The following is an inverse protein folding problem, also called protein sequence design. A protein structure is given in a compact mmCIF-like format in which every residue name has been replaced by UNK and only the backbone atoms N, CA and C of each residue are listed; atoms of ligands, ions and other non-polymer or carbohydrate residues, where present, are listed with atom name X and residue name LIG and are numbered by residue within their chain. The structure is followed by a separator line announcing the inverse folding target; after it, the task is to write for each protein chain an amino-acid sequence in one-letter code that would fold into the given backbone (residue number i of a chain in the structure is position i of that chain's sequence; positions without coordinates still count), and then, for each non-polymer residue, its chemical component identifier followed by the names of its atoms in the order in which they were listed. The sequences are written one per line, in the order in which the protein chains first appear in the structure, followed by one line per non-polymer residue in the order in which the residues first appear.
data_IF_103640255895
#
_entry.id   IF_103640255895
#
_cell.length_a   1.000
_cell.length_b   1.000
_cell.length_c   1.000
_cell.angle_alpha   90.00
_cell.angle_beta   90.00
_cell.angle_gamma   90.00
#
_symmetry.space_group_name_H-M   'P 1'
#
loop_
_entity.id
_entity.type
_entity.pdbx_description
1 polymer ?
#
# COMPACT_ATOMS: atom_id res chain seq x y z
N UNK A 1 -6.81 -15.08 16.56
CA UNK A 1 -5.32 -14.74 16.95
C UNK A 1 -5.16 -13.63 15.59
N UNK A 2 -4.54 -12.53 15.62
CA UNK A 2 -4.37 -11.96 14.28
C UNK A 2 -2.75 -12.20 14.77
N UNK A 3 -1.78 -13.15 13.34
CA UNK A 3 -0.73 -13.01 13.10
C UNK A 3 -0.33 -12.41 13.25
N UNK A 4 0.82 -11.94 13.50
CA UNK A 4 1.83 -11.18 14.24
C UNK A 4 2.68 -11.13 12.15
N UNK A 5 2.52 -10.05 11.46
CA UNK A 5 3.52 -9.96 10.03
C UNK A 5 4.82 -10.31 10.58
N UNK A 6 5.89 -10.75 9.17
CA UNK A 6 7.20 -10.96 9.50
C UNK A 6 7.70 -9.48 8.57
N UNK A 7 9.11 -8.97 8.86
CA UNK A 7 9.16 -7.36 8.89
C UNK A 7 8.95 -7.47 7.68
N UNK A 8 9.42 -8.70 6.69
CA UNK A 8 9.57 -8.56 5.14
C UNK A 8 8.21 -8.61 4.55
N UNK A 9 7.04 -9.04 5.25
CA UNK A 9 5.52 -9.05 4.78
C UNK A 9 5.10 -7.22 5.36
N UNK A 10 5.50 -6.77 6.41
CA UNK A 10 5.40 -5.61 6.59
C UNK A 10 5.40 -4.57 6.06
N UNK A 11 7.05 -4.85 5.18
CA UNK A 11 8.03 -3.73 4.27
C UNK A 11 7.58 -4.22 3.06
N UNK A 12 6.85 -5.36 2.62
CA UNK A 12 6.24 -5.39 1.05
C UNK A 12 4.83 -4.90 0.85
N UNK A 13 3.76 -4.92 2.40
CA UNK A 13 2.62 -4.48 2.08
C UNK A 13 2.69 -2.96 2.26
N UNK A 14 3.93 -2.10 3.43
CA UNK A 14 3.91 -0.41 2.97
C UNK A 14 4.23 0.11 1.41
N UNK A 15 5.39 -1.03 1.11
CA UNK A 15 5.61 -0.99 -0.54
C UNK A 15 4.51 -0.60 -1.33
N UNK A 16 3.84 -1.98 -1.23
CA UNK A 16 2.68 -2.09 -2.24
C UNK A 16 1.67 -0.92 -2.20
N UNK A 17 1.41 -0.73 -0.93
CA UNK A 17 0.68 0.55 -0.46
C UNK A 17 1.37 1.86 -1.34
N UNK A 18 2.08 2.56 -1.06
CA UNK A 18 3.23 3.14 -1.73
C UNK A 18 3.28 3.30 -2.98
N UNK A 19 3.38 1.78 -3.42
CA UNK A 19 3.25 2.40 -5.20
C UNK A 19 2.00 2.22 -5.72
N UNK A 20 0.70 1.47 -5.36
CA UNK A 20 -0.22 2.17 -5.16
C UNK A 20 -1.05 3.20 -5.71
N UNK A 21 -0.53 3.83 -4.22
CA UNK A 21 -0.74 5.40 -3.88
C UNK A 21 -0.26 6.41 -5.35
N UNK A 22 1.16 6.45 -5.51
CA UNK A 22 1.83 6.68 -6.08
C UNK A 22 1.14 6.95 -7.89
N UNK A 23 1.05 5.36 -7.89
CA UNK A 23 0.32 4.97 -9.32
C UNK A 23 -1.23 5.66 -9.21
N UNK A 24 -2.08 6.02 -8.67
CA UNK A 24 -3.16 6.24 -8.50
C UNK A 24 -2.96 8.11 -8.25
N UNK A 25 -2.12 8.47 -8.16
CA UNK A 25 -1.84 9.79 -8.43
C UNK A 25 -1.03 10.23 -9.66
N UNK A 26 -0.79 9.61 -10.54
CA UNK A 26 -1.15 9.56 -11.94
C UNK A 26 0.75 9.65 -11.68
N UNK A 27 1.72 8.95 -11.04
CA UNK A 27 3.06 8.50 -10.83
C UNK A 27 3.58 7.11 -12.24
N UNK A 28 4.34 7.76 -13.00
CA UNK A 28 4.87 6.28 -13.33
C UNK A 28 5.97 5.22 -12.23
N UNK A 29 5.09 4.43 -12.31
CA UNK A 29 5.85 3.55 -11.25
C UNK A 29 6.14 1.94 -11.70
N UNK A 30 7.76 1.70 -11.56
CA UNK A 30 8.12 0.34 -11.85
C UNK A 30 8.11 -0.36 -10.69
N UNK A 31 6.71 -1.30 -10.18
CA UNK A 31 6.47 -2.22 -9.59
C UNK A 31 8.09 -3.44 -8.95
N UNK A 32 8.83 -3.14 -9.68
CA UNK A 32 9.95 -4.18 -9.62
C UNK A 32 11.10 -3.30 -8.61
N UNK A 33 11.24 -2.07 -9.02
CA UNK A 33 12.10 -1.65 -8.13
C UNK A 33 12.06 -1.59 -6.53
N UNK A 34 13.11 -1.29 -6.18
CA UNK A 34 13.76 -1.45 -4.69
C UNK A 34 14.59 -2.70 -4.39
N UNK A 35 14.87 -3.09 -2.85
CA UNK A 35 15.55 -4.05 -2.45
C UNK A 35 14.48 -5.44 -2.28
N UNK A 36 13.31 -5.31 -1.99
CA UNK A 36 12.30 -6.50 -1.59
C UNK A 36 11.58 -6.52 -2.67
N UNK A 37 11.49 -7.83 -3.24
CA UNK A 37 11.14 -8.23 -4.93
C UNK A 37 9.46 -8.73 -4.34
N UNK A 38 8.88 -8.46 -4.86
CA UNK A 38 7.52 -8.66 -4.95
C UNK A 38 7.19 -9.85 -5.60
N UNK A 39 6.56 -11.47 -4.44
CA UNK A 39 5.93 -12.31 -5.37
C UNK A 39 5.76 -12.41 -6.75
N UNK A 40 5.75 -12.98 -7.34
CA UNK A 40 5.31 -12.84 -8.76
C UNK A 40 3.62 -12.49 -9.24
N UNK A 41 3.27 -13.32 -8.08
CA UNK A 41 1.48 -12.95 -8.64
C UNK A 41 0.86 -11.50 -8.02
N UNK A 42 1.84 -11.17 -7.28
CA UNK A 42 1.40 -9.75 -6.67
C UNK A 42 2.01 -8.66 -8.08
N UNK A 43 3.26 -9.24 -8.87
CA UNK A 43 3.53 -8.24 -9.57
C UNK A 43 2.53 -8.54 -11.11
N UNK A 44 1.87 -9.70 -11.37
CA UNK A 44 1.09 -9.81 -12.20
C UNK A 44 -0.21 -9.08 -12.07
N UNK A 45 -0.96 -9.23 -10.77
CA UNK A 45 -2.17 -8.53 -10.43
C UNK A 45 -1.81 -7.04 -10.34
N UNK A 46 -0.74 -6.25 -10.20
CA UNK A 46 -0.60 -4.85 -10.45
C UNK A 46 -0.60 -4.48 -11.70
N UNK A 47 0.24 -5.27 -12.34
CA UNK A 47 0.12 -4.72 -14.33
C UNK A 47 -1.00 -5.08 -14.81
N UNK A 48 -2.27 -6.36 -14.35
CA UNK A 48 -3.83 -6.25 -15.03
C UNK A 48 -4.36 -5.47 -14.51
N UNK A 49 -4.51 -4.81 -13.01
CA UNK A 49 -5.08 -3.76 -12.52
C UNK A 49 -4.30 -2.31 -13.03
N UNK A 50 -3.09 -2.47 -13.38
CA UNK A 50 -2.89 -1.15 -13.74
C UNK A 50 -3.35 -0.35 -15.38
N UNK A 51 -3.79 -1.56 -16.35
CA UNK A 51 -4.11 -1.36 -17.74
C UNK A 51 -5.47 -1.14 -17.31
N UNK A 52 -6.53 -1.34 -15.78
CA UNK A 52 -7.73 -0.76 -15.90
C UNK A 52 -7.80 0.96 -15.73
N UNK A 53 -6.74 1.39 -15.20
CA UNK A 53 -6.79 2.74 -14.89
C UNK A 53 -6.33 3.10 -13.25
N UNK A 54 -7.04 2.59 -12.46
CA UNK A 54 -7.54 2.69 -10.86
C UNK A 54 -7.60 1.71 -10.54
N UNK A 55 -6.56 1.63 -8.91
CA UNK A 55 -6.91 0.66 -8.35
C UNK A 55 -7.62 1.02 -6.69
N UNK A 56 -8.56 0.33 -6.43
CA UNK A 56 -9.21 0.70 -5.78
C UNK A 56 -9.00 -0.50 -4.29
N UNK A 57 -9.94 -0.41 -3.62
CA UNK A 57 -9.64 -1.20 -2.13
C UNK A 57 -9.39 -2.45 -2.97
N UNK A 58 -10.41 -3.31 -3.66
CA UNK A 58 -10.29 -4.40 -3.68
C UNK A 58 -9.09 -5.07 -4.38
N UNK A 59 -8.72 -4.29 -5.42
CA UNK A 59 -7.28 -4.51 -5.95
C UNK A 59 -6.63 -4.81 -5.38
N UNK A 60 -6.19 -3.63 -3.98
CA UNK A 60 -5.24 -3.78 -2.94
C UNK A 60 -5.07 -4.94 -2.44
N UNK A 61 -6.63 -4.91 -1.94
CA UNK A 61 -6.40 -6.26 -1.03
C UNK A 61 -6.09 -8.15 -1.60
N UNK A 62 -6.48 -8.17 -3.04
CA UNK A 62 -6.05 -8.94 -4.12
C UNK A 62 -4.58 -8.98 -3.78
N UNK A 63 -3.79 -7.91 -4.16
CA UNK A 63 -2.44 -7.98 -3.91
C UNK A 63 -2.18 -8.33 -2.61
N UNK A 64 -2.55 -7.51 -1.68
CA UNK A 64 -1.90 -8.11 -0.19
C UNK A 64 -2.08 -9.37 0.05
N UNK A 65 -2.92 -10.33 -0.45
CA UNK A 65 -3.16 -11.49 -0.03
C UNK A 65 -2.41 -12.73 -0.47
N UNK A 66 -1.43 -12.13 -1.48
CA UNK A 66 -0.15 -13.20 -2.42
C UNK A 66 0.84 -13.37 -1.69
N UNK A 67 0.85 -11.92 -0.24
CA UNK A 67 1.95 -12.53 0.58
C UNK A 67 1.90 -12.27 1.94
N UNK A 68 0.24 -11.55 2.68
CA UNK A 68 -0.29 -11.19 3.11
C UNK A 68 -0.97 -12.14 4.07
N UNK A 69 -0.71 -13.12 5.22
CA UNK A 69 -0.89 -14.67 5.78
C UNK A 69 -2.10 -13.76 7.18
N UNK A 70 -3.43 -14.53 6.44
CA UNK A 70 -4.76 -14.17 7.43
C UNK A 70 -6.08 -13.43 6.09
N UNK A 71 -5.57 -13.68 4.94
CA UNK A 71 -6.21 -12.90 4.20
C UNK A 71 -6.84 -11.69 4.00
N UNK A 72 -8.22 -11.68 3.59
CA UNK A 72 -9.05 -10.24 4.02
C UNK A 72 -9.10 -9.39 4.69
N UNK A 73 -9.05 -10.24 5.83
CA UNK A 73 -9.32 -9.05 7.37
C UNK A 73 -7.83 -8.71 7.84
N UNK A 74 -6.91 -8.92 7.39
CA UNK A 74 -5.01 -8.66 7.65
C UNK A 74 -5.07 -7.54 6.79
N UNK A 75 -5.43 -7.95 5.32
CA UNK A 75 -5.24 -6.61 4.39
C UNK A 75 -6.04 -5.38 4.42
N UNK A 76 -7.51 -5.87 4.92
CA UNK A 76 -7.89 -4.56 5.24
C UNK A 76 -7.50 -3.74 6.39
N UNK A 77 -6.95 -4.28 7.54
CA UNK A 77 -6.31 -3.84 8.76
C UNK A 77 -5.29 -3.06 8.36
N UNK A 78 -4.14 -3.49 7.21
CA UNK A 78 -3.20 -2.85 6.72
C UNK A 78 -3.73 -1.38 5.84
N UNK A 79 -4.72 -1.44 5.00
CA UNK A 79 -5.28 -0.44 4.58
C UNK A 79 -6.02 0.54 5.11
N UNK A 80 -6.50 0.24 6.10
CA UNK A 80 -6.88 1.26 7.36
C UNK A 80 -5.81 2.01 8.67
N UNK A 81 -5.21 1.20 8.47
CA UNK A 81 -3.46 1.55 9.18
C UNK A 81 -2.83 2.70 8.20
N UNK A 82 -3.02 1.94 7.32
CA UNK A 82 -2.14 2.91 6.54
C UNK A 82 -2.76 4.88 6.00
N UNK A 83 -4.37 4.40 5.66
CA UNK A 83 -4.99 5.82 5.61
C UNK A 83 -5.13 6.25 6.94
N UNK A 84 -5.20 6.15 8.15
CA UNK A 84 -4.86 6.73 9.52
C UNK A 84 -2.97 7.31 9.92
N UNK A 85 -2.29 6.87 9.28
CA UNK A 85 -0.69 7.23 9.14
C UNK A 85 -1.16 8.40 8.07
N UNK A 86 -1.56 8.18 6.46
CA UNK A 86 -1.26 9.65 5.49
C UNK A 86 -2.04 10.65 6.08
N UNK A 87 -3.16 10.22 6.69
CA UNK A 87 -4.23 11.46 7.33
C UNK A 87 -2.94 12.09 8.59
N UNK A 88 -2.72 11.24 9.67
CA UNK A 88 -2.07 11.99 10.50
C UNK A 88 -0.95 12.72 9.94
N UNK A 89 0.07 12.14 9.02
CA UNK A 89 1.13 13.22 8.29
C UNK A 89 0.18 14.86 7.77
N UNK A 90 -0.63 14.49 7.07
CA UNK A 90 -1.36 15.54 6.69
C UNK A 90 -1.74 16.19 7.56
N UNK A 91 -1.92 16.16 8.45
CA UNK A 91 -2.62 17.00 9.43
C UNK A 91 -1.64 17.44 10.13
N UNK A 92 -0.44 16.83 10.58
CA UNK A 92 1.07 17.46 11.14
C UNK A 92 1.39 18.58 10.33
N UNK A 93 1.11 18.48 8.55
CA UNK A 93 2.24 19.85 8.06
C UNK A 93 1.09 20.98 7.68
N UNK A 94 -0.42 20.75 8.39
CA UNK A 94 -0.88 21.46 8.08
C UNK A 94 -1.00 22.60 9.87
N UNK A 95 -0.52 21.82 10.40
CA UNK A 95 -0.41 22.82 11.89
C UNK A 95 0.94 23.50 11.56
N UNK A 96 2.07 23.04 10.98
CA UNK A 96 3.44 23.87 11.07
C UNK A 96 2.82 25.20 10.00
N UNK A 97 2.25 25.56 9.11
CA UNK A 97 1.63 26.79 8.19
C UNK A 97 0.61 27.70 9.16
N UNK A 98 0.54 26.88 10.21
CA UNK A 98 -0.20 28.33 11.14
C UNK A 98 0.24 29.12 12.74
N UNK A 99 1.45 29.29 12.13
CA UNK A 99 2.81 29.89 13.70
C UNK A 99 3.46 30.43 12.79
N UNK A 100 3.26 30.90 11.29
CA UNK A 100 4.38 32.33 11.03
C UNK A 100 2.81 32.77 10.27
N UNK A 101 2.15 34.12 10.90
CA UNK A 101 1.54 35.12 10.95
C UNK A 101 1.79 36.62 11.82
#
# INVERSE_FOLDING_TARGET
MLMALTFEQETLALKLLGTVHAFNNGDEVDINQGLLLFPRETVVLFNEYSDKGTMGTSEVVDMLKTFVPGGDNAAQNLIEAWDSAQSAMRNNDGRNHQGQA
#
